data_IF_767918571505
#
_entry.id   IF_767918571505
#
_cell.length_a   1.000
_cell.length_b   1.000
_cell.length_c   1.000
_cell.angle_alpha   90.00
_cell.angle_beta   90.00
_cell.angle_gamma   90.00
#
_symmetry.space_group_name_H-M   'P 1'
#
loop_
_entity.id
_entity.type
_entity.pdbx_description
1 polymer ?
#
# COMPACT_ATOMS: atom_id res chain seq x y z
N UNK A 1 35.47 -30.37 52.84
CA UNK A 1 35.08 -31.04 52.10
C UNK A 1 34.19 -30.58 50.67
N UNK A 2 34.48 -30.48 49.69
CA UNK A 2 33.99 -30.16 48.62
C UNK A 2 33.09 -31.59 47.71
N UNK A 3 32.08 -31.09 47.52
CA UNK A 3 31.11 -31.75 46.46
C UNK A 3 30.87 -31.10 45.22
N UNK A 4 31.33 -31.50 44.16
CA UNK A 4 31.50 -31.01 42.82
C UNK A 4 30.19 -31.61 42.07
N UNK A 5 29.32 -30.84 41.67
CA UNK A 5 27.97 -31.31 41.20
C UNK A 5 28.32 -31.01 39.37
N UNK A 6 28.52 -32.28 38.91
CA UNK A 6 29.24 -31.94 37.35
C UNK A 6 27.18 -32.18 36.69
N UNK A 7 26.68 -31.47 36.32
CA UNK A 7 25.60 -31.87 35.64
C UNK A 7 25.57 -31.79 34.03
N UNK A 8 25.64 -33.76 33.41
CA UNK A 8 25.29 -34.01 32.43
C UNK A 8 23.80 -33.68 31.40
N UNK A 9 23.60 -32.72 30.35
CA UNK A 9 22.93 -32.83 29.46
C UNK A 9 22.71 -33.78 28.32
N UNK A 10 22.09 -34.56 28.22
CA UNK A 10 21.80 -35.56 27.39
C UNK A 10 21.79 -35.07 26.20
N UNK A 11 22.42 -35.20 25.41
CA UNK A 11 22.57 -35.30 23.68
C UNK A 11 21.30 -36.18 23.27
N UNK A 12 20.50 -35.46 22.62
CA UNK A 12 19.62 -36.16 22.34
C UNK A 12 19.08 -35.45 20.29
N UNK A 13 20.27 -36.25 20.01
CA UNK A 13 20.12 -36.12 18.04
C UNK A 13 18.96 -36.10 17.75
N UNK A 14 18.19 -35.78 17.37
CA UNK A 14 17.03 -35.91 16.08
C UNK A 14 17.26 -34.74 14.87
N UNK A 15 17.95 -34.80 14.02
CA UNK A 15 18.33 -34.28 13.21
C UNK A 15 17.22 -34.07 12.38
N UNK A 16 16.54 -32.87 12.22
CA UNK A 16 15.44 -32.95 10.57
C UNK A 16 16.50 -32.10 9.96
N UNK A 17 16.64 -32.94 8.97
CA UNK A 17 17.68 -32.52 7.56
C UNK A 17 16.51 -32.17 6.83
N UNK A 18 16.78 -30.72 6.76
CA UNK A 18 15.67 -30.00 5.91
C UNK A 18 16.01 -30.45 4.76
N UNK A 19 14.84 -31.33 4.01
CA UNK A 19 14.90 -31.92 2.65
C UNK A 19 15.47 -30.59 1.43
N UNK A 20 16.43 -30.42 1.13
CA UNK A 20 17.13 -29.05 -0.05
C UNK A 20 16.25 -29.18 -1.27
N UNK A 21 15.05 -30.26 -1.74
CA UNK A 21 14.60 -30.11 -2.97
C UNK A 21 13.29 -29.57 -2.96
N UNK A 22 12.62 -29.31 -1.70
CA UNK A 22 10.99 -28.98 -1.55
C UNK A 22 11.62 -27.28 -1.28
N UNK A 23 12.61 -26.43 -1.52
CA UNK A 23 13.27 -25.00 -1.95
C UNK A 23 13.31 -24.85 -3.18
N UNK A 24 13.37 -25.86 -4.12
CA UNK A 24 12.98 -25.67 -5.29
C UNK A 24 12.05 -25.19 -6.00
N UNK A 25 11.28 -26.40 -5.80
CA UNK A 25 9.50 -26.07 -5.98
C UNK A 25 9.08 -24.56 -6.16
N UNK A 26 9.55 -23.43 -5.16
CA UNK A 26 9.06 -22.51 -4.73
C UNK A 26 9.86 -21.57 -5.95
N UNK A 27 10.83 -21.97 -6.58
CA UNK A 27 11.09 -20.96 -7.66
C UNK A 27 10.79 -20.89 -8.69
N UNK A 28 9.86 -21.98 -8.73
CA UNK A 28 9.40 -22.13 -10.30
C UNK A 28 8.23 -21.31 -9.94
N UNK A 29 7.61 -20.07 -9.27
CA UNK A 29 6.86 -19.92 -9.32
C UNK A 29 6.49 -19.50 -10.87
N UNK A 30 5.93 -19.51 -11.29
CA UNK A 30 5.50 -19.60 -12.81
C UNK A 30 4.24 -18.57 -12.84
N UNK A 31 4.42 -17.31 -12.54
CA UNK A 31 3.55 -16.20 -12.86
C UNK A 31 3.10 -16.15 -14.37
N UNK A 32 2.57 -16.33 -14.46
CA UNK A 32 2.30 -16.13 -16.08
C UNK A 32 2.53 -14.57 -16.87
N UNK A 33 3.40 -14.68 -17.53
CA UNK A 33 4.36 -13.62 -18.12
C UNK A 33 2.85 -12.93 -19.26
N UNK A 34 2.01 -12.51 -19.04
CA UNK A 34 1.15 -11.94 -18.91
C UNK A 34 1.96 -10.77 -20.08
N UNK A 35 1.52 -10.30 -21.49
CA UNK A 35 1.97 -9.32 -22.11
C UNK A 35 1.56 -8.50 -21.76
N UNK A 36 2.16 -7.61 -20.37
CA UNK A 36 2.23 -6.48 -19.91
C UNK A 36 3.81 -5.75 -20.47
N UNK A 37 3.60 -4.97 -22.12
CA UNK A 37 4.64 -3.96 -22.14
C UNK A 37 4.54 -3.57 -20.91
N UNK A 38 5.43 -2.98 -19.89
CA UNK A 38 5.70 -1.73 -19.33
C UNK A 38 5.86 -0.42 -19.89
N UNK A 39 4.64 -0.28 -19.41
CA UNK A 39 4.22 0.98 -19.91
C UNK A 39 5.05 2.08 -18.87
N UNK A 40 6.49 2.75 -19.52
CA UNK A 40 7.37 3.25 -19.41
C UNK A 40 6.73 4.52 -18.66
N UNK A 41 5.80 4.90 -18.45
CA UNK A 41 4.97 5.93 -17.64
C UNK A 41 4.87 5.82 -16.27
N UNK A 42 5.61 6.41 -15.62
CA UNK A 42 5.08 6.79 -13.84
C UNK A 42 3.46 6.80 -13.73
N UNK A 43 2.79 6.41 -12.56
CA UNK A 43 1.27 6.81 -12.18
C UNK A 43 1.11 8.15 -13.21
N UNK A 44 1.04 8.32 -14.03
CA UNK A 44 0.39 9.36 -14.91
C UNK A 44 -0.62 9.82 -14.24
N UNK A 45 -0.36 11.24 -13.70
CA UNK A 45 -1.69 11.43 -12.67
C UNK A 45 -2.85 12.30 -13.99
N UNK A 46 -2.64 12.10 -14.75
CA UNK A 46 -3.44 12.21 -15.92
C UNK A 46 -4.94 12.07 -15.61
N UNK A 47 -5.80 12.84 -15.37
CA UNK A 47 -7.48 12.44 -15.26
C UNK A 47 -7.89 11.83 -16.53
N UNK A 48 -6.82 12.24 -17.81
CA UNK A 48 -7.45 11.00 -18.84
C UNK A 48 -7.12 9.44 -19.06
N UNK A 49 -5.81 9.27 -18.33
CA UNK A 49 -5.27 7.71 -18.45
C UNK A 49 -6.18 7.36 -17.34
N UNK A 50 -6.41 8.32 -16.00
CA UNK A 50 -7.20 7.14 -15.05
C UNK A 50 -8.74 7.44 -15.44
N UNK A 51 -9.23 7.88 -16.26
CA UNK A 51 -10.39 8.11 -16.86
C UNK A 51 -10.93 6.74 -17.99
N UNK A 52 -9.42 6.23 -18.87
CA UNK A 52 -9.37 5.56 -20.09
C UNK A 52 -9.74 4.30 -19.60
N UNK A 53 -8.92 3.90 -18.52
CA UNK A 53 -8.61 2.70 -17.75
C UNK A 53 -8.38 2.71 -16.08
N UNK A 54 -9.97 2.20 -15.99
CA UNK A 54 -10.45 2.54 -14.40
C UNK A 54 -9.69 1.24 -13.86
N UNK A 55 -8.35 0.30 -14.27
CA UNK A 55 -8.19 -0.54 -13.28
C UNK A 55 -6.71 -0.18 -12.79
N UNK A 56 -6.93 1.28 -13.62
CA UNK A 56 -5.33 2.27 -12.96
C UNK A 56 -5.71 2.87 -11.50
N UNK A 57 -7.16 3.12 -11.21
CA UNK A 57 -7.42 3.32 -10.22
C UNK A 57 -7.92 2.36 -8.85
N UNK A 58 -8.28 1.38 -9.38
CA UNK A 58 -8.34 -0.08 -8.43
C UNK A 58 -6.83 -0.68 -7.73
N UNK A 59 -6.84 -0.44 -6.36
CA UNK A 59 -5.61 -0.95 -5.74
C UNK A 59 -6.07 -1.76 -4.58
N UNK A 60 -5.61 -3.43 -5.35
CA UNK A 60 -6.08 -4.06 -4.23
C UNK A 60 -5.21 -4.52 -3.06
N UNK A 61 -5.80 -4.52 -1.93
CA UNK A 61 -4.42 -4.81 -0.69
C UNK A 61 -4.44 -6.42 -0.37
N UNK A 62 -3.21 -6.59 -0.57
CA UNK A 62 -2.59 -8.13 0.06
C UNK A 62 -2.09 -8.10 1.63
N UNK A 63 -3.93 -7.78 2.14
CA UNK A 63 -3.61 -7.82 3.79
C UNK A 63 -3.77 -9.23 4.25
N UNK A 64 -2.57 -10.48 4.11
CA UNK A 64 -2.18 -11.63 4.13
C UNK A 64 -0.59 -12.36 4.63
N UNK A 65 -0.82 -13.23 5.48
CA UNK A 65 0.40 -13.50 6.41
C UNK A 65 1.29 -14.66 5.39
N UNK A 66 1.23 -14.68 4.32
CA UNK A 66 2.56 -15.73 3.35
C UNK A 66 1.63 -14.92 2.34
N UNK A 67 3.42 -15.36 1.68
CA UNK A 67 3.59 -14.93 -0.02
C UNK A 67 2.67 -15.99 -1.15
N UNK A 68 2.69 -17.00 -0.43
CA UNK A 68 1.70 -17.99 -1.16
C UNK A 68 0.19 -17.39 -1.11
N UNK A 69 -0.61 -16.66 -0.17
CA UNK A 69 -1.66 -16.72 0.01
C UNK A 69 -1.64 -15.21 -1.03
N UNK A 70 -0.91 -14.47 -1.28
CA UNK A 70 -0.86 -12.98 -2.10
C UNK A 70 -0.70 -13.44 -3.43
N UNK A 71 0.37 -14.50 -3.67
CA UNK A 71 0.38 -15.49 -5.12
C UNK A 71 -1.28 -15.38 -5.85
N UNK A 72 -1.84 -16.71 -4.39
CA UNK A 72 -3.30 -17.33 -4.79
C UNK A 72 -4.03 -15.92 -5.57
N UNK A 73 -4.16 -15.09 -4.17
CA UNK A 73 -5.25 -13.62 -4.90
C UNK A 73 -4.69 -12.98 -5.96
N UNK A 74 -3.84 -12.80 -6.72
CA UNK A 74 -3.26 -12.03 -7.63
C UNK A 74 -2.94 -12.81 -8.75
N UNK A 75 -3.55 -13.84 -8.76
CA UNK A 75 -3.77 -15.20 -9.69
C UNK A 75 -4.78 -14.97 -10.04
N UNK A 76 -6.61 -15.19 -9.08
CA UNK A 76 -7.61 -15.31 -9.07
C UNK A 76 -8.28 -13.78 -8.91
N UNK A 77 -7.68 -12.47 -8.87
CA UNK A 77 -7.98 -11.38 -9.52
C UNK A 77 -7.81 -11.45 -11.22
N UNK A 78 -6.50 -12.34 -11.26
CA UNK A 78 -6.15 -11.79 -12.57
C UNK A 78 -6.06 -10.05 -13.43
N UNK A 79 -6.38 -10.08 -14.50
CA UNK A 79 -6.10 -8.60 -15.12
C UNK A 79 -7.01 -8.05 -14.68
N UNK A 80 -8.00 -8.18 -13.61
CA UNK A 80 -9.11 -6.77 -13.65
C UNK A 80 -8.39 -5.77 -12.46
N UNK A 81 -7.04 -6.41 -11.72
CA UNK A 81 -6.32 -5.25 -11.09
C UNK A 81 -4.48 -5.35 -11.68
N UNK A 82 -4.23 -4.23 -11.67
CA UNK A 82 -2.94 -3.44 -11.72
C UNK A 82 -1.98 -3.56 -10.63
N UNK A 83 -2.20 -2.75 -9.85
CA UNK A 83 -1.43 -2.60 -8.92
C UNK A 83 -2.19 -3.38 -7.44
N UNK A 84 -1.20 -3.71 -6.64
CA UNK A 84 -1.32 -4.59 -5.53
C UNK A 84 -0.88 -3.75 -4.00
N UNK A 85 -1.32 -3.37 -3.49
CA UNK A 85 -0.52 -2.90 -1.59
C UNK A 85 -0.24 -3.80 -0.65
N UNK A 86 1.21 -4.08 -1.05
CA UNK A 86 1.59 -4.82 0.62
C UNK A 86 1.87 -4.21 1.45
N UNK A 87 1.33 -4.26 2.23
CA UNK A 87 1.54 -3.67 3.35
C UNK A 87 2.32 -4.33 4.72
N UNK A 88 2.88 -3.67 6.12
CA UNK A 88 3.05 -4.38 7.16
C UNK A 88 3.40 -5.32 7.51
N UNK A 89 1.86 -6.27 7.53
CA UNK A 89 1.66 -7.62 7.58
C UNK A 89 2.33 -8.38 6.98
N UNK A 90 1.84 -8.33 5.59
CA UNK A 90 2.70 -9.08 4.43
C UNK A 90 4.55 -8.99 4.53
N UNK A 91 4.84 -7.68 4.06
CA UNK A 91 6.01 -7.42 4.19
C UNK A 91 6.92 -7.97 5.49
N UNK A 92 6.51 -7.66 6.83
CA UNK A 92 7.00 -8.49 8.25
C UNK A 92 7.07 -9.93 8.11
N UNK A 93 6.41 -10.69 7.61
CA UNK A 93 6.19 -12.01 7.23
C UNK A 93 6.74 -12.25 6.77
N UNK A 94 7.19 -11.90 5.56
CA UNK A 94 7.92 -12.45 4.26
C UNK A 94 8.63 -11.90 3.48
N UNK A 95 9.51 -10.17 4.11
CA UNK A 95 10.18 -9.53 3.64
C UNK A 95 10.49 -9.21 2.35
N UNK A 96 11.22 -8.10 1.25
CA UNK A 96 11.31 -7.67 0.43
C UNK A 96 10.68 -8.36 -0.90
N UNK A 97 11.16 -10.42 -0.51
CA UNK A 97 11.44 -11.12 -1.44
C UNK A 97 9.38 -10.97 -2.46
N UNK A 98 8.29 -10.65 -1.73
CA UNK A 98 7.06 -10.18 -1.99
C UNK A 98 6.85 -9.23 -3.10
N UNK A 99 7.63 -8.27 -2.72
CA UNK A 99 7.78 -7.11 -3.95
C UNK A 99 8.56 -6.99 -4.90
N UNK A 100 9.42 -8.27 -4.97
CA UNK A 100 10.31 -8.53 -6.16
C UNK A 100 9.69 -9.58 -6.78
N UNK A 101 8.68 -10.16 -6.33
CA UNK A 101 7.89 -11.51 -7.25
C UNK A 101 6.78 -10.57 -7.94
N UNK A 102 6.23 -9.78 -7.11
CA UNK A 102 4.84 -9.08 -7.89
C UNK A 102 5.48 -7.87 -8.77
N UNK A 103 6.91 -7.71 -9.02
CA UNK A 103 7.10 -6.83 -9.55
C UNK A 103 7.60 -7.56 -11.05
N UNK A 104 8.50 -8.61 -10.70
CA UNK A 104 8.85 -9.49 -11.83
C UNK A 104 7.62 -10.41 -12.66
N UNK A 105 6.29 -10.24 -12.01
CA UNK A 105 5.07 -10.77 -12.67
C UNK A 105 4.43 -9.70 -13.60
N UNK A 106 5.04 -8.67 -13.61
CA UNK A 106 4.63 -7.57 -14.08
C UNK A 106 3.47 -6.26 -13.60
N UNK A 107 3.30 -6.59 -12.11
CA UNK A 107 2.40 -6.50 -11.32
C UNK A 107 3.05 -4.53 -11.04
N UNK A 108 2.00 -4.04 -10.26
CA UNK A 108 2.71 -2.44 -9.91
C UNK A 108 2.46 -2.67 -8.59
N UNK A 109 2.93 -2.68 -7.60
CA UNK A 109 3.50 -2.37 -6.01
C UNK A 109 3.16 -0.84 -5.46
N UNK A 110 1.84 -0.82 -4.54
CA UNK A 110 2.14 0.06 -3.70
C UNK A 110 2.81 -0.68 -2.07
N UNK A 111 4.05 -0.20 -1.81
CA UNK A 111 4.23 -0.42 -0.83
C UNK A 111 3.97 0.32 0.42
N UNK A 112 3.25 0.04 1.41
CA UNK A 112 2.66 0.89 2.42
C UNK A 112 3.04 0.52 3.76
N UNK A 113 3.98 1.15 3.73
CA UNK A 113 4.84 0.90 5.36
C UNK A 113 4.49 2.09 6.35
N UNK A 114 4.22 3.09 5.70
CA UNK A 114 4.07 4.14 6.38
C UNK A 114 5.75 4.89 7.00
N UNK A 115 6.41 5.22 6.23
CA UNK A 115 7.89 5.54 6.67
C UNK A 115 7.99 6.72 7.86
N UNK A 116 8.30 6.91 9.11
CA UNK A 116 8.20 7.49 9.83
C UNK A 116 9.38 7.49 10.78
N UNK A 117 10.54 8.41 10.85
CA UNK A 117 11.96 8.71 11.21
C UNK A 117 12.40 9.90 11.10
N UNK A 118 13.44 10.27 11.30
CA UNK A 118 14.24 11.30 10.85
C UNK A 118 15.08 11.23 9.64
N UNK A 119 15.22 12.38 8.97
CA UNK A 119 15.27 12.10 7.59
C UNK A 119 15.61 11.60 6.76
N UNK A 120 17.09 11.62 7.64
CA UNK A 120 18.50 10.27 7.09
C UNK A 120 17.97 8.94 6.71
N UNK A 121 17.13 8.63 7.97
CA UNK A 121 16.28 6.84 8.13
C UNK A 121 15.62 7.20 6.69
N UNK A 122 14.99 8.02 6.82
CA UNK A 122 13.63 7.78 6.13
C UNK A 122 14.37 7.45 4.55
N UNK A 123 15.38 8.62 4.10
CA UNK A 123 16.00 9.01 2.49
C UNK A 123 16.34 7.29 2.60
N UNK A 124 17.48 6.66 3.43
CA UNK A 124 17.99 5.37 3.25
C UNK A 124 16.92 4.58 2.69
N UNK A 125 15.82 4.21 3.96
CA UNK A 125 14.92 3.34 3.70
C UNK A 125 14.01 3.34 2.20
N UNK A 126 13.54 4.83 1.52
CA UNK A 126 13.06 5.11 0.48
C UNK A 126 13.90 4.66 -0.93
N UNK A 127 15.06 5.18 -0.72
CA UNK A 127 16.25 4.49 -1.68
C UNK A 127 16.27 2.95 -1.69
N UNK A 128 16.36 2.15 -0.54
CA UNK A 128 16.25 0.83 -0.77
C UNK A 128 14.69 0.47 -1.47
N UNK A 129 13.37 1.07 -1.22
CA UNK A 129 12.17 0.25 -1.18
C UNK A 129 11.96 1.11 -3.36
N UNK A 130 13.33 1.92 -3.77
CA UNK A 130 12.93 2.01 -5.07
C UNK A 130 14.16 1.11 -5.63
N UNK A 131 14.91 0.26 -5.48
CA UNK A 131 15.95 -0.54 -5.47
C UNK A 131 15.01 -1.81 -5.96
N UNK A 132 13.27 -2.23 -5.38
CA UNK A 132 12.74 -3.31 -5.08
C UNK A 132 11.74 -3.21 -6.46
N UNK A 133 12.09 -1.94 -7.16
CA UNK A 133 10.92 -1.52 -8.40
C UNK A 133 9.34 -1.15 -8.13
N UNK A 134 9.07 -0.74 -6.97
CA UNK A 134 7.82 -0.38 -6.45
C UNK A 134 7.41 1.02 -6.98
N UNK A 135 6.04 1.06 -7.09
CA UNK A 135 4.90 2.40 -8.31
C UNK A 135 5.23 3.39 -7.05
N UNK A 136 4.55 3.17 -6.29
CA UNK A 136 3.32 3.46 -4.81
C UNK A 136 4.92 3.34 -3.27
N UNK A 137 5.07 4.29 -2.72
CA UNK A 137 5.41 4.39 -1.19
C UNK A 137 4.69 5.24 -0.45
N UNK A 138 4.45 4.76 1.46
CA UNK A 138 3.97 5.81 1.91
C UNK A 138 5.15 6.01 3.11
N UNK A 139 4.80 7.23 3.00
CA UNK A 139 5.65 7.90 4.59
C UNK A 139 4.86 8.78 5.34
N UNK A 140 4.45 8.95 6.30
CA UNK A 140 3.90 9.88 7.63
C UNK A 140 4.08 11.54 7.24
N UNK A 141 3.12 12.17 6.75
CA UNK A 141 3.23 13.80 6.61
C UNK A 141 3.67 14.38 7.99
N UNK A 142 3.35 13.64 8.94
CA UNK A 142 3.85 14.42 10.49
C UNK A 142 5.28 14.39 10.75
N UNK A 143 6.00 13.45 9.46
CA UNK A 143 7.86 13.73 10.00
C UNK A 143 7.79 14.77 9.48
N UNK A 144 7.39 16.02 9.31
CA UNK A 144 7.61 17.32 8.74
C UNK A 144 8.40 17.41 7.63
N UNK A 145 8.93 18.51 6.53
CA UNK A 145 8.66 18.87 5.59
C UNK A 145 10.25 18.36 5.37
N UNK A 146 11.15 18.00 6.20
CA UNK A 146 12.39 18.06 6.35
C UNK A 146 12.48 16.29 5.69
N UNK A 147 11.63 15.21 6.48
CA UNK A 147 11.89 13.86 5.98
C UNK A 147 11.28 13.83 4.88
N UNK A 148 9.70 14.82 4.87
CA UNK A 148 9.00 14.55 3.11
C UNK A 148 10.18 15.25 1.94
N UNK A 149 10.90 16.08 1.76
CA UNK A 149 11.83 16.28 0.58
C UNK A 149 12.73 15.02 0.94
N UNK A 150 13.22 14.49 2.21
CA UNK A 150 14.26 13.47 1.99
C UNK A 150 13.85 12.04 1.13
N UNK A 151 12.49 11.67 1.62
CA UNK A 151 11.84 10.65 0.81
C UNK A 151 11.38 11.07 -0.66
N UNK A 152 11.13 12.05 -0.83
CA UNK A 152 10.86 12.50 -2.10
C UNK A 152 12.33 12.43 -3.14
N UNK A 153 13.08 13.15 -2.39
CA UNK A 153 14.14 13.09 -3.34
C UNK A 153 15.25 11.56 -3.51
N UNK A 154 15.44 10.64 -2.32
CA UNK A 154 15.36 9.42 -2.55
C UNK A 154 14.79 8.68 -3.55
N UNK A 155 13.34 9.08 -3.72
CA UNK A 155 12.21 8.52 -4.89
C UNK A 155 12.56 8.44 -6.71
N UNK A 156 13.54 9.82 -6.22
CA UNK A 156 13.88 9.80 -8.26
C UNK A 156 14.90 9.00 -8.50
N UNK A 157 15.63 8.34 -7.85
CA UNK A 157 16.38 7.20 -8.11
C UNK A 157 15.55 6.01 -9.16
N UNK A 158 14.46 6.18 -8.57
CA UNK A 158 13.47 5.58 -9.58
C UNK A 158 12.20 6.72 -10.52
N UNK A 159 12.17 6.95 -11.72
CA UNK A 159 11.58 7.65 -12.53
C UNK A 159 10.03 7.01 -12.28
N UNK A 160 8.80 7.94 -12.13
CA UNK A 160 7.88 7.76 -12.00
C UNK A 160 7.29 7.09 -10.56
N UNK A 161 8.22 6.76 -9.71
CA UNK A 161 7.80 6.32 -8.51
C UNK A 161 7.17 7.30 -8.01
N UNK A 162 6.13 7.39 -6.85
CA UNK A 162 5.05 8.20 -6.35
C UNK A 162 5.27 8.30 -4.60
N UNK A 163 5.62 9.19 -4.07
CA UNK A 163 5.78 9.08 -2.87
C UNK A 163 4.11 9.69 -2.11
N UNK A 164 3.62 9.03 -1.61
CA UNK A 164 2.44 9.13 -0.83
C UNK A 164 2.63 9.56 1.36
N UNK A 165 2.31 11.16 1.18
CA UNK A 165 2.23 11.42 2.32
C UNK A 165 0.62 10.84 2.96
N UNK A 166 0.77 10.20 4.25
CA UNK A 166 0.02 9.60 5.10
C UNK A 166 -0.59 11.03 6.10
N UNK A 167 -1.78 11.23 6.18
CA UNK A 167 -2.43 12.21 6.68
C UNK A 167 -2.80 11.59 8.10
N UNK A 168 -4.05 11.82 8.68
CA UNK A 168 -4.50 11.79 9.83
C UNK A 168 -5.10 10.00 9.63
N UNK A 169 -4.67 9.40 10.25
CA UNK A 169 -4.98 8.10 9.67
C UNK A 169 -6.90 7.68 10.50
N UNK A 170 -7.40 7.07 9.56
CA UNK A 170 -8.63 6.83 9.15
C UNK A 170 -9.52 6.47 10.80
N UNK A 171 -8.24 5.69 11.25
CA UNK A 171 -9.32 5.34 12.99
C UNK A 171 -9.05 6.42 13.81
N UNK A 172 -8.65 7.38 13.34
CA UNK A 172 -8.60 8.34 14.59
C UNK A 172 -9.51 9.47 14.59
N UNK A 173 -9.87 10.15 15.83
CA UNK A 173 -11.14 11.22 15.79
C UNK A 173 -10.61 12.37 16.49
N UNK A 174 -11.33 13.45 16.67
CA UNK A 174 -11.02 14.62 17.83
C UNK A 174 -10.16 14.56 18.39
N UNK A 175 -10.36 13.56 19.57
CA UNK A 175 -9.91 13.03 20.54
C UNK A 175 -8.51 13.03 20.77
N UNK A 176 -8.03 11.57 19.40
CA UNK A 176 -7.19 11.35 19.50
C UNK A 176 -5.86 12.03 18.79
N UNK A 177 -6.70 13.20 18.49
CA UNK A 177 -5.66 14.19 17.42
C UNK A 177 -5.35 15.39 19.18
N UNK A 178 -5.67 15.97 19.77
CA UNK A 178 -5.47 16.66 20.72
C UNK A 178 -4.65 15.86 21.77
N UNK A 179 -4.97 14.93 21.80
CA UNK A 179 -3.75 13.67 22.90
C UNK A 179 -2.84 13.44 21.94
N UNK A 180 -2.36 13.95 20.97
CA UNK A 180 -1.19 13.46 20.25
C UNK A 180 -0.39 15.55 19.75
N UNK A 181 -1.17 16.35 20.43
CA UNK A 181 -0.83 17.49 20.44
C UNK A 181 -1.40 18.46 19.04
N UNK A 182 -1.86 18.19 18.46
CA UNK A 182 -2.75 18.38 16.80
C UNK A 182 -4.20 18.87 17.57
N UNK A 183 -4.15 20.39 17.15
CA UNK A 183 -5.23 21.08 17.66
C UNK A 183 -6.36 21.01 16.00
N UNK A 184 -7.56 21.64 16.41
CA UNK A 184 -8.61 21.65 15.35
C UNK A 184 -9.31 20.06 15.11
N UNK A 185 -10.09 20.44 14.31
CA UNK A 185 -11.10 19.16 13.40
C UNK A 185 -9.95 18.08 12.69
N UNK A 186 -10.09 16.73 12.33
CA UNK A 186 -9.66 15.77 11.80
C UNK A 186 -9.10 16.64 10.29
N UNK A 187 -10.67 17.07 9.60
CA UNK A 187 -10.56 17.51 8.46
C UNK A 187 -9.44 18.67 8.07
N UNK A 188 -9.48 19.70 9.16
CA UNK A 188 -8.34 20.66 9.33
C UNK A 188 -7.27 19.89 9.52
N UNK A 189 -6.55 19.12 9.73
CA UNK A 189 -5.57 18.53 10.58
C UNK A 189 -5.01 17.77 8.88
N UNK A 190 -5.95 17.24 8.23
CA UNK A 190 -5.65 16.31 7.16
C UNK A 190 -5.85 17.57 5.81
N UNK A 191 -6.02 18.71 5.95
CA UNK A 191 -6.05 19.76 4.85
C UNK A 191 -4.37 20.15 5.15
N UNK A 192 -4.02 20.51 6.53
CA UNK A 192 -2.64 21.21 6.67
C UNK A 192 -1.55 19.73 6.49
N UNK A 193 -1.73 18.60 6.66
CA UNK A 193 -0.88 17.41 6.23
C UNK A 193 -0.37 17.47 4.85
N UNK A 194 -1.66 17.58 4.21
CA UNK A 194 -1.62 17.54 2.83
C UNK A 194 -1.17 18.89 2.10
N UNK A 195 -1.44 19.54 2.40
CA UNK A 195 -1.03 21.10 1.97
C UNK A 195 0.88 21.30 2.34
N UNK A 196 1.30 20.61 3.30
CA UNK A 196 2.63 20.50 3.80
C UNK A 196 3.36 19.29 2.95
N UNK A 197 2.82 18.24 2.32
CA UNK A 197 3.04 17.00 1.84
C UNK A 197 3.11 17.67 0.34
N UNK A 198 2.51 18.76 -0.43
CA UNK A 198 2.30 19.19 -1.36
C UNK A 198 3.75 19.67 -1.68
N UNK A 199 3.57 21.07 -0.57
CA UNK A 199 4.62 21.51 -1.22
C UNK A 199 6.04 21.66 -0.37
N UNK A 200 6.38 19.80 -0.02
CA UNK A 200 7.77 19.49 -0.33
C UNK A 200 7.82 17.82 -1.54
N UNK A 201 6.88 18.56 -2.20
CA UNK A 201 7.05 17.60 -3.32
C UNK A 201 6.60 16.28 -3.42
N UNK A 202 6.17 16.14 -2.14
CA UNK A 202 4.99 14.64 -2.20
C UNK A 202 3.85 14.64 -3.60
N UNK A 203 3.96 13.66 -4.31
CA UNK A 203 3.05 13.67 -5.63
C UNK A 203 1.50 12.98 -4.69
N UNK A 204 1.54 13.02 -3.89
CA UNK A 204 -0.03 12.37 -3.27
C UNK A 204 -0.46 12.43 -1.98
N UNK A 205 -1.35 11.90 -0.91
CA UNK A 205 -1.60 11.40 -0.06
C UNK A 205 -2.78 10.59 0.24
N UNK A 206 -2.46 9.49 1.36
CA UNK A 206 -3.32 8.77 1.81
C UNK A 206 -4.64 9.56 2.65
N UNK A 207 -5.83 9.14 2.42
CA UNK A 207 -6.45 10.14 3.30
C UNK A 207 -8.17 9.43 3.06
N UNK A 208 -8.91 9.62 3.87
CA UNK A 208 -10.29 9.56 4.07
C UNK A 208 -10.93 9.94 2.76
N UNK A 209 -11.75 8.88 1.59
CA UNK A 209 -12.91 9.80 1.06
C UNK A 209 -13.74 10.55 1.28
N UNK A 210 -14.08 10.80 2.63
CA UNK A 210 -15.11 11.92 3.38
C UNK A 210 -14.10 13.19 3.11
N UNK A 211 -12.65 13.13 3.01
CA UNK A 211 -11.73 14.59 3.02
C UNK A 211 -11.81 14.79 1.50
N UNK A 212 -11.89 13.38 0.57
CA UNK A 212 -11.45 13.76 -0.89
C UNK A 212 -11.73 15.31 -1.33
N UNK A 213 -13.14 15.58 -1.27
CA UNK A 213 -13.53 16.91 -1.87
C UNK A 213 -12.96 17.86 -1.81
N UNK A 214 -12.99 18.11 -0.11
CA UNK A 214 -12.40 19.32 0.05
C UNK A 214 -10.45 19.43 -0.01
N UNK A 215 -10.08 18.08 -0.27
CA UNK A 215 -8.85 18.12 -0.69
C UNK A 215 -8.51 17.82 -1.96
N UNK A 216 -9.44 17.38 -2.98
CA UNK A 216 -9.33 18.04 -4.01
C UNK A 216 -9.78 19.63 -4.58
N UNK A 217 -10.75 20.31 -4.09
CA UNK A 217 -10.70 21.42 -4.39
C UNK A 217 -9.12 22.37 -3.57
N UNK A 218 -8.65 22.23 -2.91
CA UNK A 218 -7.27 22.89 -2.03
C UNK A 218 -6.66 22.04 -2.85
N UNK A 219 -5.90 21.26 -3.82
CA UNK A 219 -4.53 20.59 -3.94
C UNK A 219 -4.86 20.22 -5.22
N UNK A 220 -6.00 20.95 -6.26
CA UNK A 220 -5.85 20.81 -7.60
C UNK A 220 -6.09 19.16 -8.14
N UNK A 221 -6.27 19.21 -9.24
CA UNK A 221 -6.63 17.93 -10.19
C UNK A 221 -5.28 16.73 -10.25
N UNK A 222 -4.17 17.36 -9.97
CA UNK A 222 -2.71 16.75 -10.73
C UNK A 222 -2.36 16.43 -9.09
N UNK A 223 -2.56 15.55 -8.15
CA UNK A 223 -2.50 15.66 -6.83
C UNK A 223 -3.00 14.12 -6.63
N UNK A 224 -2.40 13.10 -6.63
CA UNK A 224 -2.70 12.24 -6.02
C UNK A 224 -3.57 11.60 -4.93
N UNK A 225 -5.02 11.45 -4.45
CA UNK A 225 -5.59 11.27 -3.15
C UNK A 225 -5.77 9.14 -3.98
N UNK A 226 -5.33 8.95 -2.07
CA UNK A 226 -5.42 7.36 -2.45
C UNK A 226 -6.10 7.12 -1.37
N UNK A 227 -7.24 6.25 -1.44
CA UNK A 227 -8.38 6.37 -0.49
C UNK A 227 -8.50 5.16 -0.14
N UNK A 228 -8.21 4.43 1.74
CA UNK A 228 -8.19 3.12 2.04
C UNK A 228 -9.74 3.25 2.09
N UNK A 229 -10.11 1.62 2.69
CA UNK A 229 -11.41 2.05 3.74
C UNK A 229 -12.97 1.64 2.80
N UNK A 230 -12.48 1.70 1.25
CA UNK A 230 -13.81 2.03 0.34
C UNK A 230 -14.39 0.12 0.69
N UNK A 231 -16.05 0.46 0.54
CA UNK A 231 -16.48 -0.61 0.24
C UNK A 231 -17.76 -0.67 -0.35
N UNK A 232 -18.10 -1.76 -1.38
CA UNK A 232 -19.17 -2.14 -2.15
C UNK A 232 -20.70 -1.64 -1.27
N UNK A 233 -21.91 -1.03 -1.88
CA UNK A 233 -23.05 -1.01 -1.17
C UNK A 233 -23.61 -2.18 -0.58
N UNK A 234 -24.22 -2.33 0.26
CA UNK A 234 -24.35 -3.70 1.37
C UNK A 234 -23.02 -4.53 1.76
N UNK A 235 -21.96 -4.07 1.86
CA UNK A 235 -20.74 -5.08 2.29
C UNK A 235 -20.63 -4.17 3.53
N UNK A 236 -19.83 -5.30 4.92
CA UNK A 236 -19.40 -5.27 6.09
C UNK A 236 -18.75 -4.53 6.10
N UNK A 237 -18.66 -3.40 7.18
CA UNK A 237 -18.33 -2.35 7.43
C UNK A 237 -16.78 -2.47 8.35
N UNK A 238 -17.11 -3.83 9.04
CA UNK A 238 -15.61 -4.05 9.66
C UNK A 238 -14.95 -2.77 10.70
N UNK A 239 -13.98 -3.04 10.64
CA UNK A 239 -13.01 -1.67 11.56
C UNK A 239 -12.93 -0.82 10.97
N UNK A 240 -13.35 -0.01 9.75
CA UNK A 240 -13.52 1.24 9.63
C UNK A 240 -14.55 2.03 9.52
N UNK A 241 -14.37 2.95 10.66
CA UNK A 241 -15.52 3.97 10.75
C UNK A 241 -16.21 4.94 9.76
N UNK A 242 -15.43 5.20 8.90
CA UNK A 242 -16.02 6.12 7.81
C UNK A 242 -15.61 5.21 6.42
N UNK A 243 -17.13 5.03 6.03
CA UNK A 243 -17.16 4.05 5.18
C UNK A 243 -17.60 4.42 3.73
N UNK A 244 -17.34 4.89 2.71
CA UNK A 244 -18.00 4.98 1.09
C UNK A 244 -17.71 4.02 -0.03
N UNK A 245 -18.79 4.07 -0.56
CA UNK A 245 -18.54 2.86 -2.03
C UNK A 245 -17.42 3.41 -2.76
N UNK A 246 -17.75 2.61 -3.81
CA UNK A 246 -16.39 2.40 -4.62
C UNK A 246 -16.11 4.25 -5.55
N UNK A 247 -17.66 3.86 -5.93
CA UNK A 247 -18.00 4.83 -7.01
C UNK A 247 -18.57 6.33 -6.21
N UNK A 248 -18.87 6.35 -4.46
CA UNK A 248 -18.91 7.88 -3.86
C UNK A 248 -17.80 7.99 -3.83
N UNK A 249 -16.57 7.22 -3.15
CA UNK A 249 -15.10 7.80 -3.45
C UNK A 249 -14.43 8.88 -4.74
N UNK A 250 -15.04 8.33 -5.77
CA UNK A 250 -14.20 8.73 -6.77
C UNK A 250 -15.05 10.11 -7.43
N UNK A 251 -16.31 9.82 -7.17
CA UNK A 251 -17.56 11.21 -6.95
C UNK A 251 -16.75 12.31 -6.40
N UNK A 252 -16.55 11.88 -5.03
CA UNK A 252 -15.84 12.90 -4.19
C UNK A 252 -14.48 12.96 -4.13
N UNK A 253 -13.73 12.62 -5.48
CA UNK A 253 -12.40 13.36 -6.11
C UNK A 253 -11.03 12.31 -5.54
N UNK A 254 -11.45 11.14 -5.05
CA UNK A 254 -10.40 10.07 -4.96
C UNK A 254 -9.96 10.03 -6.48
N UNK A 255 -8.48 9.79 -6.47
CA UNK A 255 -7.86 9.40 -7.54
C UNK A 255 -7.89 7.88 -7.99
N UNK A 256 -7.31 7.11 -6.66
CA UNK A 256 -7.36 5.53 -6.62
C UNK A 256 -8.44 5.29 -5.30
N UNK A 257 -8.49 4.10 -5.11
CA UNK A 257 -9.36 3.40 -4.03
C UNK A 257 -8.25 2.09 -4.04
N UNK A 258 -8.65 1.73 -2.59
CA UNK A 258 -8.11 0.72 -1.61
C UNK A 258 -8.82 -0.26 -1.09
N UNK A 259 -9.15 -1.68 -1.60
CA UNK A 259 -9.99 -2.55 -1.29
C UNK A 259 -9.16 -3.75 -1.45
N UNK A 260 -9.61 -4.15 0.23
CA UNK A 260 -8.77 -5.47 0.89
C UNK A 260 -9.98 -6.67 0.56
N UNK A 261 -10.59 -6.46 1.48
CA UNK A 261 -11.53 -7.94 2.34
C UNK A 261 -12.95 -8.23 1.16
N UNK A 262 -13.27 -6.86 0.54
CA UNK A 262 -14.21 -7.36 -0.49
C UNK A 262 -14.17 -8.29 -1.20
N UNK A 263 -12.22 -7.84 -1.82
CA UNK A 263 -11.97 -8.73 -3.32
C UNK A 263 -11.68 -9.72 -2.61
N UNK A 264 -10.31 -10.07 -2.04
CA UNK A 264 -9.27 -10.84 -0.91
C UNK A 264 -10.41 -11.84 -0.63
N UNK A 265 -11.65 -12.05 -0.10
CA UNK A 265 -11.97 -12.65 1.00
C UNK A 265 -13.72 -13.14 -0.31
N UNK A 266 -13.84 -12.77 -1.36
CA UNK A 266 -15.00 -13.39 -2.26
C UNK A 266 -14.58 -14.94 -3.23
N UNK A 267 -15.47 -15.04 -3.13
CA UNK A 267 -15.88 -16.70 -3.61
C UNK A 267 -15.46 -16.71 -5.05
N UNK A 268 -15.74 -14.80 -5.79
CA UNK A 268 -15.05 -14.94 -6.58
C UNK A 268 -14.39 -13.82 -7.08
N UNK A 269 -12.93 -13.42 -7.03
CA UNK A 269 -12.31 -12.35 -6.63
C UNK A 269 -12.18 -11.90 -7.61
N UNK A 270 -12.47 -12.25 -9.03
CA UNK A 270 -12.05 -11.29 -10.53
C UNK A 270 -13.45 -11.05 -10.05
N UNK A 271 -14.58 -11.43 -10.36
CA UNK A 271 -15.74 -11.07 -10.67
C UNK A 271 -16.45 -9.85 -8.92
N UNK A 272 -16.06 -9.89 -8.30
CA UNK A 272 -15.62 -8.81 -7.57
C UNK A 272 -15.15 -7.75 -7.98
N UNK A 273 -13.57 -7.45 -8.34
CA UNK A 273 -12.91 -6.42 -8.99
C UNK A 273 -13.55 -5.80 -9.99
N UNK A 274 -14.00 -6.72 -11.35
CA UNK A 274 -14.60 -6.50 -11.95
C UNK A 274 -16.06 -5.39 -11.76
N UNK A 275 -17.01 -5.94 -10.61
CA UNK A 275 -17.80 -4.74 -10.43
C UNK A 275 -17.94 -3.58 -9.58
N UNK A 276 -16.86 -4.33 -8.59
CA UNK A 276 -15.71 -2.75 -8.42
C UNK A 276 -15.65 -1.51 -9.51
N UNK A 277 -14.85 -1.89 -10.57
CA UNK A 277 -14.55 -1.98 -11.90
C UNK A 277 -15.61 -0.68 -12.57
N UNK A 278 -16.34 -1.88 -12.62
CA UNK A 278 -17.92 -0.88 -13.48
C UNK A 278 -18.33 0.15 -12.37
N UNK A 279 -18.20 0.57 -10.92
CA UNK A 279 -18.81 1.71 -10.51
C UNK A 279 -18.10 2.51 -10.71
N UNK A 280 -16.48 2.66 -10.67
CA UNK A 280 -15.39 3.49 -11.08
C UNK A 280 -15.28 4.32 -12.50
N UNK A 281 -15.66 3.13 -13.27
CA UNK A 281 -15.89 3.73 -14.98
C UNK A 281 -16.70 4.98 -15.67
N UNK A 282 -17.05 5.56 -14.65
CA UNK A 282 -18.40 6.57 -14.74
C UNK A 282 -17.48 8.21 -14.94
#
# INVERSE_FOLDING_TARGET
MQASLTNRIPDGGSGHQSDPSRVDDLRDGNFPAGPFKQAAGGFAQDVEVLKSDPRQRLIVALDVSTAAAAHQIVVAVGDAALTYKVGMQLYTAEGPQVVRDLVASGRRVFLDLKYHDIPNTVQAAVAEAAKLGVSMLTVHASGGAKMLRAAVDAAQARPGMIVLAVTVLTSMDENDLQTIGMSGTVADGVVRLATMARANGCQGIVASAREASRLRAELGKDFAIVTPGVRPAGGSVGDQKRVLTPAEAIAAGASHIVVGRPITHAADPAAEAQAILAQISG
#
